data_IF_518232458826
#
_entry.id   IF_518232458826
#
_cell.length_a   1.000
_cell.length_b   1.000
_cell.length_c   1.000
_cell.angle_alpha   90.00
_cell.angle_beta   90.00
_cell.angle_gamma   90.00
#
_symmetry.space_group_name_H-M   'P 1'
#
loop_
_entity.id
_entity.type
_entity.pdbx_description
1 polymer ?
#
# COMPACT_ATOMS: atom_id res chain seq x y z
N UNK A 1 1.24 10.51 33.28
CA UNK A 1 1.81 10.21 32.08
C UNK A 1 1.06 10.80 31.07
N UNK A 2 2.09 11.99 30.39
CA UNK A 2 0.94 13.02 29.44
C UNK A 2 0.81 11.92 27.71
N UNK A 3 0.54 10.88 27.94
CA UNK A 3 0.86 10.00 26.73
C UNK A 3 -1.56 9.79 26.22
N UNK A 4 -1.44 9.61 25.22
CA UNK A 4 -2.82 10.02 24.99
C UNK A 4 -3.21 8.47 24.32
N UNK A 5 -3.48 7.38 25.24
CA UNK A 5 -3.67 5.96 24.76
C UNK A 5 -4.38 5.74 23.63
N UNK A 6 -5.56 6.17 23.88
CA UNK A 6 -7.10 6.18 22.89
C UNK A 6 -6.36 6.68 21.68
N UNK A 7 -5.66 7.85 21.36
CA UNK A 7 -5.40 8.19 20.01
C UNK A 7 -4.31 7.46 19.46
N UNK A 8 -3.21 6.83 20.49
CA UNK A 8 -2.55 5.76 19.87
C UNK A 8 -2.83 4.74 19.47
N UNK A 9 -4.09 3.91 20.10
CA UNK A 9 -4.93 3.26 19.82
C UNK A 9 -5.88 2.79 18.16
N UNK A 10 -6.41 4.51 17.78
CA UNK A 10 -6.85 4.82 17.20
C UNK A 10 -5.96 4.62 15.92
N UNK A 11 -4.69 5.17 16.09
CA UNK A 11 -3.86 5.40 15.27
C UNK A 11 -2.90 4.21 14.55
N UNK A 12 -3.48 2.72 15.24
CA UNK A 12 -3.00 1.18 14.96
C UNK A 12 -3.73 0.46 14.66
N UNK A 13 -4.47 0.88 13.36
CA UNK A 13 -5.27 -0.46 12.77
C UNK A 13 -4.65 -1.58 12.50
N UNK A 14 -5.15 -2.56 12.78
CA UNK A 14 -4.59 -4.11 12.00
C UNK A 14 -3.04 -4.34 13.28
N UNK A 15 -2.97 -3.78 14.25
CA UNK A 15 -1.60 -4.22 15.06
C UNK A 15 -2.16 -5.33 16.23
N UNK A 16 -1.31 -6.26 15.75
CA UNK A 16 -1.59 -7.30 16.96
C UNK A 16 -0.58 -6.97 18.17
N UNK A 17 -1.01 -8.06 19.04
CA UNK A 17 -0.03 -7.68 20.75
C UNK A 17 0.83 -7.34 20.44
N UNK A 18 1.67 -7.93 19.51
CA UNK A 18 3.29 -7.98 19.22
C UNK A 18 3.49 -6.32 18.58
N UNK A 19 2.67 -6.36 17.54
CA UNK A 19 3.14 -4.88 17.34
C UNK A 19 2.53 -3.61 17.90
N UNK A 20 1.91 -4.01 18.71
CA UNK A 20 1.92 -2.99 20.00
C UNK A 20 3.29 -3.17 20.57
N UNK A 21 3.39 -4.19 21.11
CA UNK A 21 4.87 -4.43 22.08
C UNK A 21 5.92 -3.58 21.46
N UNK A 22 6.07 -3.76 20.44
CA UNK A 22 7.36 -3.24 19.65
C UNK A 22 7.37 -1.90 19.65
N UNK A 23 5.87 -1.21 19.11
CA UNK A 23 5.65 0.60 19.19
C UNK A 23 6.20 1.05 20.62
N UNK A 24 5.72 0.04 21.66
CA UNK A 24 6.01 0.60 22.76
C UNK A 24 7.48 0.92 23.10
N UNK A 25 7.89 -0.38 22.74
CA UNK A 25 9.39 -0.38 22.79
C UNK A 25 10.32 0.69 21.89
N UNK A 26 9.96 0.68 20.55
CA UNK A 26 10.54 1.86 19.88
C UNK A 26 10.06 3.14 20.33
N UNK A 27 9.35 3.70 20.76
CA UNK A 27 8.81 4.87 21.60
C UNK A 27 9.49 4.85 22.67
N UNK A 28 9.66 4.34 23.79
CA UNK A 28 10.72 4.18 24.72
C UNK A 28 12.35 4.23 24.37
N UNK A 29 12.87 3.73 23.03
CA UNK A 29 13.70 3.62 22.80
C UNK A 29 14.22 5.09 22.00
N UNK A 30 12.98 5.54 21.39
CA UNK A 30 12.95 7.11 20.84
C UNK A 30 13.53 7.86 21.89
N UNK A 31 12.62 7.75 22.91
CA UNK A 31 12.57 9.06 24.11
C UNK A 31 13.98 8.63 24.58
N UNK A 32 14.42 7.78 24.89
CA UNK A 32 16.59 7.50 25.23
C UNK A 32 17.17 8.33 24.56
N UNK A 33 16.76 8.02 23.29
CA UNK A 33 17.51 8.38 22.37
C UNK A 33 17.85 9.88 22.67
N UNK A 34 16.70 10.73 22.84
CA UNK A 34 16.44 12.17 23.08
C UNK A 34 17.25 12.63 24.58
N UNK A 35 17.06 11.72 25.57
CA UNK A 35 17.78 11.62 26.77
C UNK A 35 16.45 12.20 27.59
N UNK A 36 14.95 12.06 27.18
CA UNK A 36 13.77 12.58 27.78
C UNK A 36 13.63 11.39 29.12
N UNK A 37 13.28 11.82 30.03
CA UNK A 37 12.95 10.95 30.90
C UNK A 37 11.58 9.99 31.43
N UNK A 38 10.70 10.52 30.64
CA UNK A 38 9.45 10.25 30.45
C UNK A 38 9.12 9.89 29.19
N UNK A 39 8.34 9.38 28.44
CA UNK A 39 8.12 8.80 27.09
C UNK A 39 6.58 9.71 26.86
N UNK A 40 6.46 10.65 25.74
CA UNK A 40 5.38 11.07 25.36
C UNK A 40 4.52 10.86 23.89
N UNK A 41 3.56 11.68 23.55
CA UNK A 41 2.79 11.35 22.44
C UNK A 41 3.60 11.25 21.31
N UNK A 42 4.50 12.77 21.19
CA UNK A 42 5.60 12.72 20.04
C UNK A 42 5.96 11.27 19.79
N UNK A 43 6.98 10.39 20.92
CA UNK A 43 8.08 9.42 20.73
C UNK A 43 6.95 8.60 19.62
N UNK A 44 5.87 8.48 20.52
CA UNK A 44 4.62 7.05 19.71
C UNK A 44 4.27 7.72 18.63
N UNK A 45 4.01 8.66 17.99
CA UNK A 45 4.36 8.99 17.08
C UNK A 45 5.46 9.07 15.65
N UNK A 46 6.37 9.21 16.54
CA UNK A 46 7.85 9.01 15.77
C UNK A 46 7.97 7.18 15.80
N UNK A 47 7.86 6.27 16.73
CA UNK A 47 7.71 5.42 16.73
C UNK A 47 6.65 4.36 15.38
N UNK A 48 5.54 4.78 15.68
CA UNK A 48 4.59 4.79 15.01
C UNK A 48 4.96 4.51 13.07
N UNK A 49 5.71 5.73 12.92
CA UNK A 49 5.99 5.89 11.31
C UNK A 49 6.87 4.48 11.34
N UNK A 50 8.00 4.67 12.29
CA UNK A 50 9.32 3.79 11.76
C UNK A 50 8.63 2.35 11.64
N UNK A 51 7.53 1.71 12.58
CA UNK A 51 6.94 0.63 12.43
C UNK A 51 6.25 0.47 11.11
N UNK A 52 5.71 1.07 10.89
CA UNK A 52 4.40 1.26 9.98
C UNK A 52 5.44 1.49 8.60
N UNK A 53 6.07 2.34 8.34
CA UNK A 53 6.75 2.92 7.35
C UNK A 53 8.18 2.75 6.69
N UNK A 54 8.47 1.77 7.88
CA UNK A 54 10.25 1.45 8.04
C UNK A 54 11.13 2.57 8.52
N UNK A 55 12.76 2.42 9.00
CA UNK A 55 13.43 3.12 9.36
C UNK A 55 13.69 4.11 8.11
N UNK A 56 13.93 5.84 8.83
CA UNK A 56 14.55 6.51 7.65
C UNK A 56 16.13 6.22 7.13
N UNK A 57 16.28 6.56 6.07
CA UNK A 57 17.74 6.14 5.59
C UNK A 57 18.49 7.29 5.34
N UNK A 58 18.52 8.30 6.71
CA UNK A 58 19.52 9.21 6.34
C UNK A 58 20.94 9.84 5.82
N UNK A 59 21.32 9.01 5.46
CA UNK A 59 22.28 8.82 4.55
C UNK A 59 22.44 8.78 3.03
N UNK A 60 20.65 8.35 2.73
CA UNK A 60 20.55 8.51 1.44
C UNK A 60 20.56 9.79 0.82
N UNK A 61 21.14 10.49 -0.11
CA UNK A 61 21.35 11.98 -0.22
C UNK A 61 20.48 12.16 -1.70
N UNK A 62 19.41 11.87 -1.49
CA UNK A 62 18.57 12.58 -3.00
C UNK A 62 18.81 13.91 -3.58
N UNK A 63 18.97 13.79 -5.08
CA UNK A 63 19.20 14.75 -5.85
C UNK A 63 18.04 15.50 -5.54
N UNK A 64 17.61 16.97 -6.08
CA UNK A 64 16.74 18.04 -5.80
C UNK A 64 15.64 17.57 -6.79
N UNK A 65 16.25 17.08 -8.16
CA UNK A 65 15.38 16.33 -9.29
C UNK A 65 14.30 15.32 -8.97
N UNK A 66 15.64 14.13 -8.06
CA UNK A 66 14.64 12.83 -7.17
C UNK A 66 14.04 13.38 -6.75
N UNK A 67 13.76 14.46 -5.60
CA UNK A 67 13.12 14.98 -4.78
C UNK A 67 11.62 15.42 -5.22
N UNK A 68 12.38 16.26 -6.49
CA UNK A 68 10.82 16.93 -6.95
C UNK A 68 9.80 15.42 -7.70
N UNK A 69 10.71 14.44 -8.47
CA UNK A 69 9.75 13.45 -9.11
C UNK A 69 8.80 13.35 -7.88
N UNK A 70 9.90 12.44 -6.92
CA UNK A 70 9.22 12.15 -5.94
C UNK A 70 7.65 12.68 -4.99
N UNK A 71 8.04 14.09 -5.15
CA UNK A 71 6.95 14.81 -3.98
C UNK A 71 5.72 14.94 -5.64
N UNK A 72 5.93 15.05 -7.16
CA UNK A 72 4.94 15.06 -7.35
C UNK A 72 4.23 13.66 -7.73
N UNK A 73 5.07 12.68 -7.33
CA UNK A 73 4.34 10.97 -7.54
C UNK A 73 3.47 10.69 -6.27
N UNK A 74 4.06 11.34 -5.06
CA UNK A 74 3.27 11.29 -3.51
C UNK A 74 2.19 12.18 -3.49
N UNK A 75 2.24 13.46 -4.69
CA UNK A 75 0.66 14.33 -4.48
C UNK A 75 0.07 13.54 -5.52
N UNK A 76 0.18 12.79 -6.34
CA UNK A 76 -0.47 12.32 -6.95
C UNK A 76 -1.68 11.08 -6.80
N UNK A 77 -0.80 10.41 -5.92
CA UNK A 77 -1.27 9.43 -4.73
C UNK A 77 -2.86 10.40 -4.02
N UNK A 78 -2.09 11.24 -3.23
CA UNK A 78 -2.58 12.05 -2.35
C UNK A 78 -3.75 12.48 -3.09
N UNK A 79 -3.67 13.53 -4.26
CA UNK A 79 -4.61 13.74 -4.91
C UNK A 79 -5.91 12.67 -5.21
N UNK A 80 -5.36 11.89 -5.69
CA UNK A 80 -6.58 10.54 -6.07
C UNK A 80 -7.18 10.32 -4.92
N UNK A 81 -6.81 9.97 -3.71
CA UNK A 81 -7.35 9.61 -2.23
C UNK A 81 -8.08 10.76 -1.71
N UNK A 82 -7.75 11.88 -2.50
CA UNK A 82 -8.70 12.90 -1.54
C UNK A 82 -10.03 13.68 -2.64
N UNK A 83 -9.85 12.70 -4.01
CA UNK A 83 -10.83 13.28 -4.81
C UNK A 83 -11.45 12.42 -5.15
N UNK A 84 -11.46 11.04 -5.02
CA UNK A 84 -12.03 9.46 -5.14
C UNK A 84 -13.50 9.58 -3.76
N UNK A 85 -14.48 9.23 -3.90
CA UNK A 85 -15.53 8.61 -2.88
C UNK A 85 -14.64 7.74 -2.06
N UNK A 86 -14.94 7.54 -0.94
CA UNK A 86 -15.30 6.30 0.25
C UNK A 86 -13.62 5.70 0.27
N UNK A 87 -13.03 6.32 0.06
CA UNK A 87 -11.41 6.07 0.28
C UNK A 87 -10.98 6.21 1.40
N UNK A 88 -10.08 5.60 1.54
CA UNK A 88 -9.42 5.97 2.95
C UNK A 88 -8.48 7.30 3.38
N UNK A 89 -8.88 8.02 4.69
CA UNK A 89 -8.05 9.62 4.63
C UNK A 89 -6.48 9.18 4.76
N UNK A 90 -5.99 9.99 3.67
CA UNK A 90 -5.08 10.19 3.82
C UNK A 90 -4.17 10.62 4.96
N UNK A 91 -3.56 10.05 5.84
CA UNK A 91 -2.74 10.11 6.96
C UNK A 91 -1.76 11.43 7.41
N UNK A 92 -0.66 10.92 6.17
CA UNK A 92 0.32 10.85 6.05
C UNK A 92 0.97 11.19 4.53
N UNK A 93 1.81 11.85 4.23
CA UNK A 93 2.99 11.57 3.38
C UNK A 93 4.43 12.37 3.33
N UNK A 94 5.44 11.56 3.11
CA UNK A 94 6.41 12.27 2.86
C UNK A 94 7.70 11.91 1.89
N UNK A 95 8.30 12.79 1.62
CA UNK A 95 9.67 12.38 1.00
C UNK A 95 11.02 11.99 1.50
N UNK A 96 11.03 11.43 2.49
CA UNK A 96 11.87 11.16 3.33
C UNK A 96 12.00 9.58 2.67
N UNK A 97 13.08 9.49 2.88
CA UNK A 97 13.71 7.96 1.89
C UNK A 97 13.38 7.16 3.18
N UNK A 98 12.22 5.57 3.37
CA UNK A 98 12.35 4.69 4.54
C UNK A 98 12.17 3.33 3.29
N UNK A 99 12.84 2.82 4.56
CA UNK A 99 13.17 1.41 3.47
C UNK A 99 14.02 1.22 2.18
N UNK A 100 12.56 0.56 1.65
CA UNK A 100 12.91 1.01 -0.28
C UNK A 100 12.25 1.49 -0.77
N UNK A 101 11.89 2.52 0.35
CA UNK A 101 10.83 3.75 -0.50
C UNK A 101 11.28 4.40 -0.39
N UNK A 102 11.33 6.07 -2.16
CA UNK A 102 12.36 7.06 -1.76
C UNK A 102 10.68 8.14 -1.00
N UNK A 103 9.45 8.06 -1.29
CA UNK A 103 8.46 8.59 -0.43
C UNK A 103 7.38 7.40 -0.16
N UNK A 104 6.89 7.69 0.96
CA UNK A 104 5.34 6.99 0.93
C UNK A 104 4.38 8.36 1.10
N UNK A 105 3.03 7.73 0.93
CA UNK A 105 1.70 7.94 1.08
C UNK A 105 0.95 7.07 1.70
N UNK A 106 0.55 7.44 2.93
CA UNK A 106 0.07 6.51 4.10
C UNK A 106 -1.58 6.63 4.25
N UNK A 107 -2.39 5.82 4.03
CA UNK A 107 -4.16 5.95 4.19
C UNK A 107 -3.97 5.11 5.52
N UNK A 108 -5.10 5.58 6.59
CA UNK A 108 -5.41 4.84 7.67
C UNK A 108 -7.03 4.84 7.21
N UNK A 109 -7.70 3.62 7.55
CA UNK A 109 -8.92 3.11 7.31
C UNK A 109 -9.88 4.35 8.81
N UNK A 110 -10.92 4.65 8.71
CA UNK A 110 -11.11 5.24 9.89
C UNK A 110 -11.69 4.29 10.69
N UNK A 111 -12.56 3.15 10.53
CA UNK A 111 -13.25 1.65 10.59
C UNK A 111 -12.98 0.46 10.08
N UNK A 112 -13.11 -0.35 11.13
CA UNK A 112 -12.59 -1.83 10.87
C UNK A 112 -13.51 -2.24 9.64
N UNK A 113 -13.03 -2.18 8.75
CA UNK A 113 -13.88 -2.96 7.51
C UNK A 113 -13.35 -4.35 6.80
N UNK A 114 -14.36 -5.19 7.66
CA UNK A 114 -13.90 -6.65 6.86
C UNK A 114 -14.50 -7.05 5.26
N UNK A 115 -15.53 -6.03 4.71
CA UNK A 115 -15.47 -6.04 3.05
C UNK A 115 -15.50 -5.24 2.71
N UNK A 116 -14.92 -5.34 1.29
CA UNK A 116 -14.62 -4.09 0.58
C UNK A 116 -15.77 -4.50 -1.06
N UNK A 117 -16.09 -3.24 -1.34
CA UNK A 117 -17.23 -3.13 -2.11
C UNK A 117 -15.85 -3.04 -3.70
N UNK A 118 -16.16 -3.30 -4.87
CA UNK A 118 -16.15 -3.56 -6.25
C UNK A 118 -15.43 -1.60 -5.87
N UNK A 119 -16.25 -1.08 -6.09
CA UNK A 119 -16.13 0.67 -6.39
C UNK A 119 -15.13 1.01 -5.24
N UNK A 120 -14.62 0.59 -4.28
CA UNK A 120 -13.64 0.78 -3.06
C UNK A 120 -12.38 0.44 -3.99
N UNK A 121 -12.39 -0.78 -4.14
CA UNK A 121 -11.49 -1.70 -4.78
C UNK A 121 -10.62 -1.13 -6.00
N UNK A 122 -11.42 -0.75 -6.69
CA UNK A 122 -11.34 0.14 -8.31
C UNK A 122 -10.84 1.82 -7.54
N UNK A 123 -11.40 2.36 -6.93
CA UNK A 123 -10.42 3.92 -6.49
C UNK A 123 -9.50 3.20 -5.97
N UNK A 124 -9.09 1.96 -4.95
CA UNK A 124 -7.71 2.09 -4.82
C UNK A 124 -6.56 1.47 -6.14
N UNK A 125 -7.02 0.92 -6.87
CA UNK A 125 -6.30 1.31 -8.04
C UNK A 125 -6.03 2.33 -8.64
N UNK A 126 -7.29 3.30 -9.04
CA UNK A 126 -6.86 4.05 -9.32
C UNK A 126 -5.93 5.48 -8.43
N UNK A 127 -5.35 5.55 -7.10
CA UNK A 127 -4.95 5.74 -5.98
C UNK A 127 -3.53 5.26 -6.50
N UNK A 128 -3.30 4.07 -6.47
CA UNK A 128 -1.94 3.50 -7.00
C UNK A 128 -1.26 3.80 -8.41
N UNK A 129 -2.47 3.90 -9.57
CA UNK A 129 -1.99 4.97 -10.60
C UNK A 129 -1.30 6.27 -10.52
N UNK A 130 -1.90 7.24 -9.29
CA UNK A 130 -1.81 8.52 -9.43
C UNK A 130 -0.56 8.92 -9.36
N UNK A 131 0.39 8.14 -8.94
CA UNK A 131 2.15 9.04 -8.75
C UNK A 131 2.64 8.61 -9.75
N UNK A 132 2.08 7.90 -10.79
CA UNK A 132 2.79 7.48 -11.85
C UNK A 132 2.07 8.36 -13.15
N UNK A 133 0.87 8.42 -13.08
CA UNK A 133 0.31 9.49 -13.94
C UNK A 133 0.47 11.58 -13.69
N UNK A 134 0.51 11.26 -12.46
CA UNK A 134 1.80 12.35 -11.95
C UNK A 134 3.24 12.52 -12.67
N UNK A 135 3.47 11.45 -12.63
CA UNK A 135 5.03 11.75 -13.04
C UNK A 135 5.33 11.95 -14.76
N UNK A 136 4.02 11.35 -15.31
CA UNK A 136 3.63 11.81 -16.80
C UNK A 136 3.63 13.00 -17.18
N UNK A 137 2.40 13.55 -16.30
CA UNK A 137 2.08 14.67 -16.77
C UNK A 137 3.03 15.79 -16.55
N UNK A 138 3.59 15.38 -15.75
CA UNK A 138 4.70 17.23 -15.44
C UNK A 138 5.63 16.87 -15.90
N UNK A 139 6.13 15.66 -15.66
CA UNK A 139 7.85 15.73 -16.24
C UNK A 139 7.69 15.19 -17.98
N UNK A 140 6.58 14.47 -18.37
CA UNK A 140 6.80 13.83 -19.98
C UNK A 140 7.25 12.20 -19.85
N UNK A 141 7.98 11.88 -18.98
CA UNK A 141 8.68 10.95 -18.95
C UNK A 141 8.14 9.98 -17.18
N UNK A 142 8.45 8.68 -16.99
CA UNK A 142 8.30 7.63 -15.99
C UNK A 142 9.80 7.05 -15.90
N UNK A 143 8.82 6.73 -14.57
CA UNK A 143 10.66 6.29 -13.66
C UNK A 143 10.15 5.00 -13.21
N UNK A 144 11.49 4.03 -12.83
CA UNK A 144 10.92 2.73 -12.30
C UNK A 144 10.41 3.00 -10.47
N UNK A 145 10.38 4.29 -10.08
CA UNK A 145 9.74 4.61 -8.79
C UNK A 145 8.27 3.84 -8.74
N UNK A 146 7.60 4.28 -9.79
CA UNK A 146 6.01 3.49 -9.44
C UNK A 146 5.89 2.32 -10.22
N UNK A 147 7.13 1.05 -9.80
CA UNK A 147 7.44 -0.31 -10.27
C UNK A 147 6.75 -0.55 -9.02
N UNK A 148 6.56 -0.67 -7.47
CA UNK A 148 5.92 -1.34 -6.30
C UNK A 148 4.21 -1.18 -6.73
N UNK A 149 3.79 -0.03 -7.07
CA UNK A 149 2.40 0.30 -7.32
C UNK A 149 1.73 -0.09 -8.33
N UNK A 150 2.39 -0.30 -9.57
CA UNK A 150 2.36 -0.96 -10.69
C UNK A 150 1.76 -2.45 -10.56
N UNK A 151 3.07 -3.26 -9.70
CA UNK A 151 3.08 -4.62 -8.71
C UNK A 151 1.24 -4.91 -7.98
N UNK A 152 1.70 -3.84 -7.07
CA UNK A 152 0.86 -3.63 -6.18
C UNK A 152 -0.99 -3.70 -6.96
N UNK A 153 -0.58 -3.14 -7.89
CA UNK A 153 -2.15 -2.66 -8.70
C UNK A 153 -2.66 -3.95 -9.45
N UNK A 154 -1.44 -4.38 -10.09
CA UNK A 154 -1.80 -5.45 -11.04
C UNK A 154 -2.26 -6.98 -9.87
N UNK A 155 -1.78 -7.36 -8.63
CA UNK A 155 -2.30 -7.75 -7.79
C UNK A 155 -3.52 -7.42 -7.52
N UNK A 156 -3.78 -6.52 -6.88
CA UNK A 156 -5.37 -6.21 -6.64
C UNK A 156 -6.40 -6.69 -7.74
N UNK A 157 -5.91 -6.23 -8.89
CA UNK A 157 -6.77 -6.65 -10.45
C UNK A 157 -6.86 -7.96 -10.25
N UNK A 158 -5.92 -8.53 -10.41
CA UNK A 158 -5.64 -9.90 -10.44
C UNK A 158 -6.65 -10.75 -9.15
N UNK A 159 -6.92 -10.32 -7.93
CA UNK A 159 -7.48 -10.61 -6.92
C UNK A 159 -9.15 -10.33 -7.50
N UNK A 160 -9.31 -9.40 -7.61
CA UNK A 160 -10.99 -8.68 -8.23
C UNK A 160 -10.97 -9.78 -8.76
N UNK A 161 -10.29 -9.89 -10.15
CA UNK A 161 -10.88 -11.26 -11.23
C UNK A 161 -10.73 -12.07 -10.58
N UNK A 162 -9.75 -13.56 -10.61
CA UNK A 162 -9.37 -14.41 -9.82
C UNK A 162 -10.31 -14.92 -8.57
N UNK A 163 -10.00 -14.22 -7.33
CA UNK A 163 -10.88 -14.58 -6.36
C UNK A 163 -11.87 -14.47 -5.36
N UNK A 164 -12.37 -12.81 -6.24
CA UNK A 164 -13.67 -12.32 -5.99
C UNK A 164 -14.72 -12.15 -6.72
N UNK A 165 -14.14 -13.18 -8.42
CA UNK A 165 -15.30 -12.69 -9.28
C UNK A 165 -15.86 -11.08 -9.74
N UNK A 166 -15.20 -10.39 -9.45
CA UNK A 166 -15.48 -9.21 -10.00
C UNK A 166 -15.86 -8.40 -11.13
N UNK A 167 -15.19 -9.78 -12.10
CA UNK A 167 -15.31 -9.53 -13.69
C UNK A 167 -16.59 -9.58 -14.13
N UNK A 168 -17.44 -8.65 -14.87
CA UNK A 168 -18.61 -8.91 -15.57
C UNK A 168 -18.01 -9.85 -16.87
N UNK A 169 -17.91 -9.98 -17.30
CA UNK A 169 -16.94 -10.73 -18.23
C UNK A 169 -17.05 -12.40 -17.73
N UNK A 170 -16.19 -12.63 -17.23
CA UNK A 170 -15.95 -13.96 -16.70
C UNK A 170 -16.99 -14.38 -15.51
N UNK A 171 -17.89 -13.61 -14.92
CA UNK A 171 -18.80 -13.56 -13.92
C UNK A 171 -18.26 -14.05 -12.61
N UNK A 172 -19.21 -14.45 -11.81
CA UNK A 172 -18.29 -15.09 -10.45
C UNK A 172 -18.18 -15.87 -10.44
N UNK A 173 -17.05 -16.23 -10.59
CA UNK A 173 -15.99 -17.49 -10.61
C UNK A 173 -14.84 -17.44 -9.93
N UNK A 174 -14.20 -17.94 -9.81
CA UNK A 174 -12.53 -18.26 -9.04
C UNK A 174 -11.87 -18.99 -10.29
N UNK A 175 -11.05 -18.46 -10.34
CA UNK A 175 -10.02 -19.01 -10.93
C UNK A 175 -8.64 -18.87 -10.66
N UNK A 176 -7.95 -20.24 -10.25
CA UNK A 176 -6.58 -20.51 -9.87
C UNK A 176 -6.38 -21.79 -8.67
N UNK A 177 -5.63 -21.85 -7.97
CA UNK A 177 -5.27 -23.09 -7.04
C UNK A 177 -5.14 -21.85 -5.68
N UNK A 178 -6.08 -22.24 -4.87
CA UNK A 178 -5.81 -22.09 -3.52
C UNK A 178 -4.64 -22.44 -3.06
N UNK A 179 -3.36 -21.78 -2.79
CA UNK A 179 -2.11 -22.51 -2.27
C UNK A 179 -2.97 -22.98 -1.09
N UNK A 180 -3.02 -24.04 -1.16
CA UNK A 180 -3.59 -24.89 0.00
C UNK A 180 -2.29 -25.98 0.31
N UNK A 181 -1.20 -25.36 1.38
CA UNK A 181 -0.58 -26.16 2.34
C UNK A 181 1.08 -26.37 1.61
N UNK A 182 2.32 -25.32 1.64
CA UNK A 182 3.61 -26.10 1.64
C UNK A 182 3.45 -27.40 2.65
N UNK A 183 3.00 -28.50 2.55
CA UNK A 183 3.81 -29.41 3.44
C UNK A 183 4.10 -30.61 2.69
N UNK A 184 5.48 -31.39 2.78
CA UNK A 184 5.67 -32.29 1.78
C UNK A 184 6.02 -32.11 0.63
N UNK A 185 7.06 -31.55 -0.46
CA UNK A 185 7.48 -32.93 -1.18
C UNK A 185 6.94 -33.46 -2.27
N UNK A 186 6.06 -32.68 -3.19
CA UNK A 186 5.47 -33.28 -4.55
C UNK A 186 6.23 -32.23 -5.38
N UNK A 187 6.52 -32.94 -6.44
CA UNK A 187 6.97 -32.06 -7.75
C UNK A 187 5.71 -31.36 -8.48
N UNK A 188 6.20 -29.76 -8.63
CA UNK A 188 5.29 -28.66 -9.15
C UNK A 188 5.20 -29.14 -10.49
N UNK A 189 4.19 -30.11 -11.31
CA UNK A 189 3.64 -29.91 -12.26
C UNK A 189 2.47 -29.02 -12.36
N UNK A 190 2.27 -27.75 -12.16
CA UNK A 190 1.36 -26.70 -12.12
C UNK A 190 0.71 -27.23 -13.21
N UNK A 191 -0.85 -28.00 -12.53
CA UNK A 191 -1.73 -28.16 -13.72
C UNK A 191 -2.78 -26.86 -13.63
N UNK A 192 -2.60 -25.77 -15.16
CA UNK A 192 -3.04 -25.29 -15.43
C UNK A 192 -4.68 -25.57 -15.27
N UNK A 193 -5.56 -25.18 -13.84
CA UNK A 193 -7.10 -25.53 -13.88
C UNK A 193 -8.03 -24.76 -15.12
N UNK A 194 -7.38 -23.98 -15.84
CA UNK A 194 -8.19 -23.12 -16.57
C UNK A 194 -7.71 -23.53 -17.94
N UNK A 195 -8.29 -23.50 -18.80
CA UNK A 195 -8.09 -23.74 -20.39
C UNK A 195 -6.99 -22.33 -21.27
N UNK A 196 -6.68 -22.58 -22.24
CA UNK A 196 -5.54 -21.04 -22.66
C UNK A 196 -6.53 -20.02 -23.05
N UNK A 197 -7.73 -20.73 -23.28
CA UNK A 197 -8.59 -19.20 -23.56
C UNK A 197 -9.40 -18.72 -22.40
N UNK A 198 -9.61 -19.34 -21.36
CA UNK A 198 -9.70 -18.61 -20.02
C UNK A 198 -8.84 -17.68 -19.82
N UNK A 199 -7.54 -18.45 -19.09
CA UNK A 199 -6.31 -17.74 -19.45
C UNK A 199 -6.02 -16.20 -19.80
N UNK A 200 -6.42 -16.74 -21.08
CA UNK A 200 -6.56 -15.06 -22.02
C UNK A 200 -7.18 -14.25 -21.77
N UNK A 201 -8.67 -14.47 -21.31
CA UNK A 201 -9.30 -13.52 -20.98
C UNK A 201 -9.36 -13.03 -19.41
N UNK A 202 -8.78 -13.90 -18.66
CA UNK A 202 -8.34 -13.15 -17.27
C UNK A 202 -7.04 -11.96 -17.43
N UNK A 203 -5.75 -12.52 -18.08
CA UNK A 203 -5.25 -11.06 -18.86
C UNK A 203 -5.68 -10.23 -19.46
N UNK A 204 -6.57 -10.15 -20.14
CA UNK A 204 -7.46 -8.79 -20.58
C UNK A 204 -7.93 -8.15 -19.55
N UNK A 205 -8.64 -9.05 -18.82
CA UNK A 205 -10.06 -8.36 -17.63
C UNK A 205 -8.42 -7.63 -16.49
N UNK A 206 -7.55 -8.12 -16.33
CA UNK A 206 -6.65 -7.82 -15.03
C UNK A 206 -6.15 -6.60 -15.75
N UNK A 207 -5.84 -6.49 -17.27
CA UNK A 207 -5.12 -5.41 -17.75
C UNK A 207 -6.02 -4.21 -18.04
N UNK A 208 -7.57 -4.65 -18.45
CA UNK A 208 -8.73 -3.64 -18.17
C UNK A 208 -9.12 -3.17 -16.92
N UNK A 209 -9.07 -3.92 -15.99
CA UNK A 209 -8.79 -2.75 -14.78
C UNK A 209 -8.16 -2.32 -14.63
N UNK A 210 -6.94 -2.31 -14.64
CA UNK A 210 -5.19 -1.56 -14.51
C UNK A 210 -5.52 -0.44 -15.25
N UNK A 211 -6.23 -0.44 -16.90
CA UNK A 211 -5.81 0.64 -17.79
C UNK A 211 -6.96 1.44 -17.45
N UNK A 212 -8.32 0.87 -17.34
CA UNK A 212 -9.66 1.91 -16.52
C UNK A 212 -9.27 2.57 -15.88
N UNK A 213 -8.40 2.40 -14.62
CA UNK A 213 -7.83 2.95 -13.55
C UNK A 213 -6.69 4.12 -14.01
N UNK A 214 -6.08 3.74 -14.80
CA UNK A 214 -4.80 4.77 -15.51
C UNK A 214 -5.17 5.78 -16.49
N UNK A 215 -6.46 5.72 -17.35
CA UNK A 215 -6.89 6.76 -17.90
C UNK A 215 -7.72 7.80 -17.35
#
# INVERSE_FOLDING_TARGET
TNVELEKIARGTPGFSGADLENLVNEAALWAARQNKKEVENIDFEMAKDKVMMGAERKSMMLTDEEKRITAYHEAGHVLMAKLLPGTDPVHKVTIIPRGRALGVTMQLPTDDRHNYSKEFLYNNLAILMGGRVAEELVFKHVTTGAGNDLERATDLARKMVCEWGMSEKLGPLTFGQKEDSVFLGRDFASKRDVSDQVALEIDLEIKRFVTENYE
#
